data_IF_853335004328
#
_entry.id   IF_853335004328
#
_cell.length_a   1.000
_cell.length_b   1.000
_cell.length_c   1.000
_cell.angle_alpha   90.00
_cell.angle_beta   90.00
_cell.angle_gamma   90.00
#
_symmetry.space_group_name_H-M   'P 1'
#
loop_
_entity.id
_entity.type
_entity.pdbx_description
1 polymer ?
#
# COMPACT_ATOMS: atom_id res chain seq x y z
N UNK A 1 17.46 1.46 14.73
CA UNK A 1 15.95 0.59 14.52
C UNK A 1 15.27 0.88 16.12
N UNK A 2 14.36 1.94 16.24
CA UNK A 2 13.71 2.52 16.76
C UNK A 2 12.95 1.63 17.74
N UNK A 3 12.39 1.78 19.42
CA UNK A 3 12.20 0.86 20.22
C UNK A 3 10.23 0.84 19.31
N UNK A 4 9.72 2.33 19.12
CA UNK A 4 8.30 2.62 18.93
C UNK A 4 7.88 2.00 17.77
N UNK A 5 8.88 1.28 16.49
CA UNK A 5 8.94 0.93 15.32
C UNK A 5 8.51 -0.56 16.30
N UNK A 6 9.27 -0.98 16.54
CA UNK A 6 8.85 -2.35 16.98
C UNK A 6 7.72 -3.02 17.99
N UNK A 7 7.50 -2.05 18.36
CA UNK A 7 6.17 -1.93 19.36
C UNK A 7 4.72 -2.13 18.34
N UNK A 8 5.09 -0.96 17.24
CA UNK A 8 4.10 -1.00 16.51
C UNK A 8 3.65 -2.65 15.44
N UNK A 9 4.69 -2.73 15.13
CA UNK A 9 4.50 -4.30 14.08
C UNK A 9 3.94 -5.57 14.61
N UNK A 10 4.44 -5.20 16.51
CA UNK A 10 4.27 -6.45 17.40
C UNK A 10 2.84 -6.27 17.57
N UNK A 11 1.91 -4.80 18.17
CA UNK A 11 0.59 -4.21 17.62
C UNK A 11 0.12 -4.67 16.25
N UNK A 12 0.50 -4.87 15.69
CA UNK A 12 -0.21 -4.93 14.70
C UNK A 12 0.07 -6.38 13.58
N UNK A 13 0.84 -7.18 14.87
CA UNK A 13 1.25 -8.84 13.96
C UNK A 13 1.33 -8.85 12.43
N UNK A 14 2.70 -7.89 12.39
CA UNK A 14 3.41 -7.85 10.94
C UNK A 14 4.07 -8.82 11.32
N UNK A 15 4.41 -9.39 9.76
CA UNK A 15 5.94 -10.53 10.02
C UNK A 15 7.52 -9.60 10.15
N UNK A 16 8.12 -10.39 10.92
CA UNK A 16 9.55 -10.08 10.67
C UNK A 16 10.23 -9.97 9.16
N UNK A 17 10.48 -9.29 8.69
CA UNK A 17 11.04 -9.10 7.55
C UNK A 17 12.90 -9.47 7.44
N UNK A 18 13.02 -10.59 6.72
CA UNK A 18 14.67 -11.19 6.74
C UNK A 18 15.65 -10.13 6.78
N UNK A 19 15.05 -9.10 6.01
CA UNK A 19 16.06 -7.75 6.20
C UNK A 19 15.63 -6.68 6.56
N UNK A 20 15.40 -6.80 7.82
CA UNK A 20 15.17 -5.77 8.60
C UNK A 20 14.25 -4.43 8.56
N UNK A 21 13.65 -4.34 7.26
CA UNK A 21 12.82 -3.40 7.27
C UNK A 21 12.72 -2.98 6.03
N UNK A 22 11.82 -1.76 5.32
CA UNK A 22 11.40 -1.42 4.14
C UNK A 22 12.42 -0.11 4.03
N UNK A 23 13.11 -0.13 2.86
CA UNK A 23 13.59 0.99 2.31
C UNK A 23 12.31 2.11 0.94
N UNK A 24 12.19 1.32 0.54
CA UNK A 24 11.16 1.52 -1.00
C UNK A 24 10.20 1.08 -0.67
N UNK A 25 8.54 1.38 -0.91
CA UNK A 25 7.35 0.93 -1.11
C UNK A 25 7.05 1.33 -2.82
N UNK A 26 7.37 0.79 -3.96
CA UNK A 26 6.28 0.55 -4.74
C UNK A 26 4.82 0.40 -5.00
N UNK A 27 4.01 0.90 -4.96
CA UNK A 27 2.93 0.84 -4.83
C UNK A 27 1.91 1.30 -6.34
N UNK A 28 2.13 0.84 -7.45
CA UNK A 28 2.16 0.90 -8.38
C UNK A 28 0.80 -0.16 -9.33
N UNK A 29 0.26 -1.16 -8.91
CA UNK A 29 -1.22 -1.62 -9.04
C UNK A 29 -2.02 -0.68 -9.75
N UNK A 30 -2.53 -0.70 -10.59
CA UNK A 30 -2.57 0.29 -12.17
C UNK A 30 -4.06 -0.09 -12.71
N UNK A 31 -5.05 -0.07 -13.04
CA UNK A 31 -6.14 -0.10 -14.08
C UNK A 31 -6.47 0.82 -14.65
N UNK A 32 -7.04 1.52 -16.21
CA UNK A 32 -7.57 2.07 -16.68
C UNK A 32 -8.44 1.82 -18.01
N UNK A 33 -9.63 1.52 -17.99
CA UNK A 33 -10.62 0.80 -19.07
C UNK A 33 -10.87 2.07 -19.93
N UNK A 34 -10.93 1.80 -20.98
CA UNK A 34 -11.29 2.78 -22.21
C UNK A 34 -12.59 3.34 -21.91
N UNK A 35 -13.53 3.00 -21.18
CA UNK A 35 -14.98 3.38 -20.95
C UNK A 35 -15.11 5.02 -20.90
N UNK A 36 -16.01 5.92 -21.42
CA UNK A 36 -15.99 6.95 -21.17
C UNK A 36 -17.43 6.99 -19.60
N UNK A 37 -16.74 8.24 -18.70
CA UNK A 37 -17.97 7.96 -17.37
C UNK A 37 -19.08 8.32 -17.75
N UNK A 38 -19.72 8.57 -18.54
CA UNK A 38 -21.72 8.39 -19.30
C UNK A 38 -21.86 7.17 -18.96
N UNK A 39 -20.85 6.27 -19.37
CA UNK A 39 -21.28 4.90 -20.18
C UNK A 39 -20.45 3.81 -18.77
N UNK A 40 -19.67 4.06 -18.06
CA UNK A 40 -18.88 3.70 -16.81
C UNK A 40 -20.12 2.55 -15.84
N UNK A 41 -19.98 1.35 -16.09
CA UNK A 41 -20.93 0.41 -15.34
C UNK A 41 -20.67 0.97 -13.51
N UNK A 42 -20.96 0.76 -12.92
CA UNK A 42 -20.82 0.76 -11.30
C UNK A 42 -19.64 -0.33 -11.31
N UNK A 43 -19.73 -1.79 -11.59
CA UNK A 43 -18.98 -2.69 -11.28
C UNK A 43 -17.53 -2.70 -12.13
N UNK A 44 -17.67 -1.76 -12.87
CA UNK A 44 -16.05 -1.60 -13.67
C UNK A 44 -15.92 -0.13 -12.82
N UNK A 45 -16.32 0.43 -11.97
CA UNK A 45 -16.02 1.47 -11.30
C UNK A 45 -15.19 1.36 -10.06
N UNK A 46 -15.91 0.50 -9.41
CA UNK A 46 -15.32 -0.80 -8.24
C UNK A 46 -14.54 -1.50 -8.56
N UNK A 47 -14.41 -1.97 -9.61
CA UNK A 47 -12.87 -2.47 -9.95
C UNK A 47 -11.82 -1.68 -10.14
N UNK A 48 -11.48 -0.35 -10.88
CA UNK A 48 -10.89 0.65 -11.14
C UNK A 48 -10.64 1.01 -9.40
N UNK A 49 -11.61 1.65 -8.84
CA UNK A 49 -11.32 1.88 -6.82
C UNK A 49 -10.68 0.89 -6.17
N UNK A 50 -11.24 -0.11 -6.39
CA UNK A 50 -10.42 -1.83 -5.89
C UNK A 50 -8.88 -1.61 -6.17
N UNK A 51 -8.30 -1.44 -7.31
CA UNK A 51 -7.23 -2.11 -7.97
C UNK A 51 -5.89 -0.72 -7.86
N UNK A 52 -6.75 0.80 -8.19
CA UNK A 52 -6.02 1.58 -8.04
C UNK A 52 -6.08 2.35 -6.52
N UNK A 53 -6.78 2.70 -5.76
CA UNK A 53 -7.15 3.30 -4.76
C UNK A 53 -6.68 2.24 -3.46
N UNK A 54 -7.48 1.15 -3.30
CA UNK A 54 -7.90 0.41 -2.52
C UNK A 54 -6.26 -0.35 -1.88
N UNK A 55 -6.09 -0.61 -3.19
CA UNK A 55 -4.34 -1.31 -3.05
C UNK A 55 -3.40 -0.83 -2.80
N UNK A 56 -3.46 0.87 -2.91
CA UNK A 56 -2.33 1.32 -2.48
C UNK A 56 -2.31 2.23 -0.99
N UNK A 57 -3.88 2.16 -0.78
CA UNK A 57 -4.04 2.30 0.61
C UNK A 57 -3.91 0.70 1.61
N UNK A 58 -3.92 -0.39 1.49
CA UNK A 58 -3.76 -1.22 2.31
C UNK A 58 -2.76 -2.10 2.17
N UNK A 59 -1.78 -1.42 1.49
CA UNK A 59 0.26 -1.39 1.43
C UNK A 59 0.65 -0.61 1.41
N UNK A 60 0.33 0.51 1.67
CA UNK A 60 1.25 1.78 2.61
C UNK A 60 0.30 1.75 4.02
N UNK A 61 -0.02 1.80 4.29
CA UNK A 61 -1.11 1.73 5.56
C UNK A 61 0.24 0.74 6.69
N UNK A 62 0.29 -0.52 5.92
CA UNK A 62 0.89 -1.43 7.01
C UNK A 62 2.50 -1.53 6.91
N UNK A 63 2.46 -1.24 5.71
CA UNK A 63 4.18 -1.09 5.39
C UNK A 63 4.94 0.42 6.02
N UNK A 64 4.32 1.46 6.39
CA UNK A 64 4.51 2.74 7.53
C UNK A 64 5.22 2.44 8.66
N UNK A 65 5.00 1.07 9.11
CA UNK A 65 5.31 0.93 10.48
C UNK A 65 6.71 -0.02 10.60
N UNK A 66 7.01 -0.31 8.62
CA UNK A 66 8.15 -1.69 8.35
C UNK A 66 9.52 -0.77 7.93
N UNK A 67 8.72 0.62 7.25
CA UNK A 67 9.86 1.68 7.03
C UNK A 67 11.54 1.69 7.60
N UNK A 68 12.50 1.66 6.92
CA UNK A 68 13.46 1.84 8.06
C UNK A 68 13.94 3.74 7.98
N UNK A 69 14.68 3.84 8.67
CA UNK A 69 15.29 5.54 8.65
C UNK A 69 14.98 6.22 7.70
N UNK A 70 14.48 6.99 6.88
CA UNK A 70 14.87 7.54 5.07
C UNK A 70 13.71 7.20 4.29
N UNK A 71 13.15 5.38 4.65
CA UNK A 71 12.01 4.79 4.00
C UNK A 71 11.14 5.57 3.33
N UNK A 72 10.73 5.38 2.31
CA UNK A 72 9.64 6.47 1.69
C UNK A 72 8.66 5.21 0.20
N UNK A 73 7.64 5.72 0.35
CA UNK A 73 6.64 4.88 -0.93
C UNK A 73 6.78 5.85 -2.06
N UNK A 74 6.77 5.37 -3.23
CA UNK A 74 7.21 6.00 -5.01
C UNK A 74 6.04 5.36 -5.26
N UNK A 75 5.42 6.37 -5.99
CA UNK A 75 4.26 5.74 -7.25
C UNK A 75 4.69 4.54 -7.66
#
# INVERSE_FOLDING_TARGET
>A
MDRQSRRLRQENNLPRLSFGGIDILCASAGIFPQTKLVDLDPAEWDRVMATNLKSAFLSSSPASYLFREGGQRVP
#
